data_IF_537299773246
#
_entry.id   IF_537299773246
#
_cell.length_a   1.000
_cell.length_b   1.000
_cell.length_c   1.000
_cell.angle_alpha   90.00
_cell.angle_beta   90.00
_cell.angle_gamma   90.00
#
_symmetry.space_group_name_H-M   'P 1'
#
loop_
_entity.id
_entity.type
_entity.pdbx_description
1 polymer ?
#
# COMPACT_ATOMS: atom_id res chain seq x y z
N UNK A 1 22.45 -1.71 21.45
CA UNK A 1 22.07 -0.52 21.79
C UNK A 1 21.30 -0.05 23.07
N UNK A 2 19.94 -0.39 22.96
CA UNK A 2 18.80 -0.10 23.57
C UNK A 2 18.68 -0.36 24.95
N UNK A 3 19.25 -1.64 25.17
CA UNK A 3 19.29 -2.39 26.46
C UNK A 3 20.46 -1.63 26.95
N UNK A 4 21.65 -1.27 26.33
CA UNK A 4 22.53 -0.96 27.24
C UNK A 4 22.35 0.73 27.85
N UNK A 5 21.83 1.30 27.40
CA UNK A 5 20.90 2.54 27.60
C UNK A 5 20.02 2.55 28.62
N UNK A 6 19.21 1.59 28.48
CA UNK A 6 18.00 1.47 29.08
C UNK A 6 17.86 0.25 29.93
N UNK A 7 19.13 -0.37 30.84
CA UNK A 7 18.99 -1.47 31.39
C UNK A 7 17.74 -1.97 31.70
N UNK A 8 16.93 -0.70 32.55
CA UNK A 8 15.31 -1.42 33.47
C UNK A 8 14.37 -1.38 32.27
N UNK A 9 14.53 -1.37 31.02
CA UNK A 9 13.34 -1.59 29.95
C UNK A 9 13.07 -2.96 29.65
N UNK A 10 12.16 -3.24 29.58
CA UNK A 10 11.70 -5.40 29.78
C UNK A 10 10.16 -4.97 28.79
N UNK A 11 10.07 -6.28 28.19
CA UNK A 11 8.71 -6.45 27.87
C UNK A 11 8.56 -5.65 26.57
N UNK A 12 7.11 -5.22 26.14
CA UNK A 12 6.44 -4.54 25.80
C UNK A 12 7.39 -2.77 25.22
N UNK A 13 8.09 -2.22 26.33
CA UNK A 13 8.07 -1.06 26.60
C UNK A 13 9.40 -1.42 25.53
N UNK A 14 10.53 -2.17 26.07
CA UNK A 14 12.06 -2.42 25.37
C UNK A 14 11.50 -2.64 23.93
N UNK A 15 10.49 -3.04 23.59
CA UNK A 15 9.91 -3.83 21.92
C UNK A 15 9.80 -1.91 21.33
N UNK A 16 8.53 -1.23 21.97
CA UNK A 16 8.54 0.04 21.29
C UNK A 16 9.76 1.10 21.14
N UNK A 17 10.92 0.66 22.11
CA UNK A 17 11.85 2.06 22.37
C UNK A 17 12.49 1.07 21.15
N UNK A 18 13.04 0.19 21.21
CA UNK A 18 13.92 -0.58 19.80
C UNK A 18 13.32 0.16 18.16
N UNK A 19 11.89 0.04 18.34
CA UNK A 19 10.91 0.52 17.03
C UNK A 19 11.26 1.94 16.67
N UNK A 20 11.29 2.58 17.98
CA UNK A 20 11.27 4.10 17.99
C UNK A 20 12.82 4.13 17.49
N UNK A 21 13.91 3.64 18.02
CA UNK A 21 15.21 4.22 17.54
C UNK A 21 15.51 3.75 16.17
N UNK A 22 14.71 2.50 15.61
CA UNK A 22 15.15 2.10 14.16
C UNK A 22 14.16 2.89 13.81
N UNK A 23 13.53 3.26 13.68
CA UNK A 23 12.84 4.41 12.46
C UNK A 23 13.54 6.06 12.69
N UNK A 24 13.94 6.30 14.24
CA UNK A 24 14.77 7.55 14.13
C UNK A 24 16.13 7.42 13.43
N UNK A 25 16.90 6.15 13.33
CA UNK A 25 17.98 5.99 12.56
C UNK A 25 17.65 5.78 11.19
N UNK A 26 16.62 5.42 10.72
CA UNK A 26 15.90 5.62 9.35
C UNK A 26 16.38 6.81 9.05
N UNK A 27 15.32 7.23 9.52
CA UNK A 27 14.44 8.47 9.04
C UNK A 27 15.88 9.34 9.09
N UNK A 28 16.81 9.50 10.09
CA UNK A 28 18.18 10.03 10.08
C UNK A 28 19.20 10.08 9.13
N UNK A 29 19.38 9.06 8.61
CA UNK A 29 19.95 8.56 7.44
C UNK A 29 19.16 9.14 6.31
N UNK A 30 17.81 8.42 6.17
CA UNK A 30 17.35 9.21 4.49
C UNK A 30 17.82 10.52 4.35
N UNK A 31 17.51 11.45 5.94
CA UNK A 31 17.98 12.84 5.29
C UNK A 31 18.87 13.19 5.27
N UNK A 32 19.99 12.70 6.06
CA UNK A 32 21.00 13.06 5.48
C UNK A 32 22.28 12.86 4.12
N UNK A 33 21.16 11.70 3.75
CA UNK A 33 21.86 10.78 2.60
C UNK A 33 21.18 11.51 1.22
N UNK A 34 19.65 12.07 1.65
CA UNK A 34 19.25 12.29 0.58
C UNK A 34 19.90 14.02 0.32
N UNK A 35 19.97 14.40 1.54
CA UNK A 35 20.90 15.56 1.42
C UNK A 35 22.21 16.14 0.52
N UNK A 36 22.73 15.26 1.01
CA UNK A 36 24.34 15.05 0.53
C UNK A 36 23.81 14.71 -1.22
N UNK A 37 22.75 14.05 -1.83
CA UNK A 37 22.49 13.81 -3.10
C UNK A 37 22.07 15.16 -3.80
N UNK A 38 21.11 15.65 -2.86
CA UNK A 38 20.81 16.88 -3.55
C UNK A 38 21.97 17.78 -3.98
N UNK A 39 22.46 18.01 -2.76
CA UNK A 39 23.80 18.93 -2.63
C UNK A 39 24.88 18.60 -3.83
N UNK A 40 25.06 17.98 -4.15
CA UNK A 40 26.46 17.15 -5.07
C UNK A 40 25.43 17.50 -6.72
N UNK A 41 24.12 17.23 -7.01
CA UNK A 41 23.42 16.95 -8.40
C UNK A 41 22.58 18.57 -8.51
N UNK A 42 22.72 19.40 -7.04
CA UNK A 42 22.76 20.80 -7.74
C UNK A 42 21.38 21.04 -8.34
N UNK A 43 20.37 20.39 -8.48
CA UNK A 43 19.18 20.86 -9.50
C UNK A 43 18.37 22.21 -9.20
N UNK A 44 17.99 22.51 -10.44
CA UNK A 44 17.60 23.82 -10.27
C UNK A 44 15.94 24.16 -10.55
N UNK A 45 15.23 23.09 -11.20
CA UNK A 45 13.89 22.90 -11.43
C UNK A 45 13.36 21.18 -11.28
N UNK A 46 12.36 21.48 -11.02
CA UNK A 46 12.03 19.82 -11.11
C UNK A 46 11.60 19.12 -11.91
N UNK A 47 11.60 19.65 -13.26
CA UNK A 47 12.00 18.80 -14.31
C UNK A 47 13.77 18.43 -14.63
N UNK A 48 15.05 19.05 -13.89
CA UNK A 48 16.28 18.74 -14.00
C UNK A 48 15.84 17.76 -13.10
N UNK A 49 15.12 17.58 -11.81
CA UNK A 49 15.49 16.47 -10.81
C UNK A 49 14.69 15.38 -11.54
N UNK A 50 13.53 15.41 -12.63
CA UNK A 50 12.97 14.50 -13.57
C UNK A 50 13.48 13.67 -14.35
N UNK A 51 14.67 14.22 -14.89
CA UNK A 51 15.58 14.20 -16.02
C UNK A 51 16.72 13.14 -15.15
N UNK A 52 17.14 13.13 -14.45
CA UNK A 52 18.42 12.45 -13.60
C UNK A 52 18.00 10.53 -13.63
N UNK A 53 18.75 10.10 -13.65
CA UNK A 53 19.00 8.71 -13.88
C UNK A 53 19.11 7.92 -12.68
N UNK A 54 19.49 9.23 -11.53
CA UNK A 54 19.04 7.49 -10.28
C UNK A 54 17.97 8.67 -9.15
N UNK A 55 17.63 8.51 -8.51
CA UNK A 55 17.07 8.68 -7.53
C UNK A 55 17.57 9.95 -6.62
N UNK A 56 17.41 10.88 -5.77
CA UNK A 56 17.79 11.60 -5.07
C UNK A 56 17.66 11.37 -3.95
N UNK A 57 16.07 10.72 -3.38
CA UNK A 57 16.00 10.52 -1.86
C UNK A 57 16.45 9.43 -1.91
N UNK A 58 17.31 8.82 -1.24
CA UNK A 58 17.51 7.02 -1.16
C UNK A 58 18.15 7.46 0.65
N UNK A 59 18.63 5.70 0.71
CA UNK A 59 19.46 5.53 2.15
C UNK A 59 20.82 5.60 1.63
N UNK A 60 21.67 5.93 2.86
CA UNK A 60 23.31 5.01 2.85
C UNK A 60 23.08 4.30 2.14
N UNK A 61 24.25 3.40 1.74
CA UNK A 61 24.02 2.01 1.19
C UNK A 61 23.82 1.15 2.28
N UNK A 62 24.77 1.27 3.05
CA UNK A 62 24.93 0.93 4.76
C UNK A 62 23.63 0.37 5.16
N UNK A 63 22.80 1.49 5.27
CA UNK A 63 21.30 1.27 5.39
C UNK A 63 20.03 1.06 4.79
N UNK A 64 20.78 0.69 3.71
CA UNK A 64 20.23 0.41 2.78
C UNK A 64 19.92 -0.89 2.69
N UNK A 65 21.40 -1.62 2.86
CA UNK A 65 21.51 -3.22 2.93
C UNK A 65 21.12 -3.81 4.25
N UNK A 66 20.75 -3.17 5.64
CA UNK A 66 19.81 -3.56 6.64
C UNK A 66 18.45 -3.48 6.48
N UNK A 67 18.21 -2.44 5.73
CA UNK A 67 16.72 -2.37 4.93
C UNK A 67 15.95 -3.60 4.38
N UNK A 68 16.86 -3.87 3.17
CA UNK A 68 16.84 -5.33 2.81
C UNK A 68 16.63 -6.24 3.17
N UNK A 69 18.04 -6.75 4.04
CA UNK A 69 17.63 -7.59 5.39
C UNK A 69 16.77 -8.08 6.20
N UNK A 70 16.08 -6.96 6.74
CA UNK A 70 14.79 -6.49 7.55
C UNK A 70 13.56 -6.82 6.80
N UNK A 71 13.69 -6.56 5.44
CA UNK A 71 12.13 -7.05 4.69
C UNK A 71 12.71 -8.23 4.24
N UNK A 72 13.25 -8.96 3.73
CA UNK A 72 13.46 -10.10 3.96
C UNK A 72 13.31 -10.98 4.91
N UNK A 73 13.61 -10.76 6.20
CA UNK A 73 13.30 -10.98 7.34
C UNK A 73 11.55 -11.18 7.64
N UNK A 74 11.14 -10.25 7.45
CA UNK A 74 9.59 -9.73 7.76
C UNK A 74 8.88 -10.54 7.00
N UNK A 75 9.08 -10.54 5.67
CA UNK A 75 8.58 -11.28 4.17
C UNK A 75 8.24 -12.94 4.66
N UNK A 76 9.52 -13.28 5.16
CA UNK A 76 9.59 -14.89 5.54
C UNK A 76 8.49 -15.21 6.99
N UNK A 77 9.45 -14.52 7.77
CA UNK A 77 8.51 -14.57 9.04
C UNK A 77 7.18 -13.84 9.27
N UNK A 78 6.57 -12.70 8.94
CA UNK A 78 5.58 -12.63 9.12
C UNK A 78 4.33 -12.21 7.69
N UNK A 79 5.24 -12.01 6.93
CA UNK A 79 4.29 -11.90 5.62
C UNK A 79 3.69 -13.46 4.93
N UNK A 80 4.50 -14.24 5.63
CA UNK A 80 4.02 -15.87 4.88
C UNK A 80 3.62 -16.37 5.70
N UNK A 81 3.32 -16.04 7.09
CA UNK A 81 2.73 -16.48 8.03
C UNK A 81 0.98 -16.69 7.54
N UNK A 82 0.64 -18.16 8.25
CA UNK A 82 -0.55 -18.59 7.77
C UNK A 82 -1.89 -17.31 7.64
N UNK A 83 -1.67 -17.15 8.84
CA UNK A 83 -2.85 -15.74 9.59
C UNK A 83 -2.96 -14.95 8.17
N UNK A 84 -1.89 -14.26 8.25
CA UNK A 84 -1.69 -13.62 7.00
C UNK A 84 -2.35 -13.74 5.90
N UNK A 85 -1.47 -15.00 4.90
CA UNK A 85 -2.20 -15.28 4.03
C UNK A 85 -3.11 -15.36 3.98
N UNK A 86 -4.39 -15.92 5.04
CA UNK A 86 -5.60 -16.33 5.16
C UNK A 86 -5.98 -15.21 4.73
N UNK A 87 -5.70 -13.68 5.68
CA UNK A 87 -6.79 -12.79 5.33
C UNK A 87 -6.29 -11.74 3.93
N UNK A 88 -4.92 -12.07 3.54
CA UNK A 88 -4.76 -11.71 2.36
C UNK A 88 -5.91 -12.34 1.04
N UNK A 89 -5.86 -13.59 1.30
CA UNK A 89 -6.02 -14.79 0.23
C UNK A 89 -7.84 -14.25 0.44
N UNK A 90 -8.11 -13.85 1.67
CA UNK A 90 -10.09 -13.04 1.43
C UNK A 90 -9.96 -11.62 0.87
N UNK A 91 -9.30 -11.16 1.27
CA UNK A 91 -9.29 -9.58 0.97
C UNK A 91 -9.51 -9.56 -0.61
N UNK A 92 -8.22 -10.76 -1.31
CA UNK A 92 -8.19 -10.33 -2.70
C UNK A 92 -8.74 -11.56 -3.30
N UNK A 93 -9.33 -11.64 -2.59
CA UNK A 93 -11.19 -13.09 -3.38
C UNK A 93 -12.09 -11.70 -3.39
N UNK A 94 -12.24 -11.11 -2.29
CA UNK A 94 -13.34 -10.29 -2.17
C UNK A 94 -13.64 -9.28 -3.25
N UNK A 95 -12.16 -8.28 -3.61
CA UNK A 95 -11.61 -7.87 -4.39
C UNK A 95 -12.36 -8.23 -6.28
N UNK A 96 -11.82 -9.16 -6.04
CA UNK A 96 -11.95 -10.46 -7.25
C UNK A 96 -13.55 -10.10 -7.95
N UNK A 97 -14.06 -10.64 -6.67
CA UNK A 97 -15.06 -11.48 -7.01
C UNK A 97 -16.27 -9.84 -7.29
N UNK A 98 -16.26 -8.85 -6.80
CA UNK A 98 -17.46 -7.94 -6.30
C UNK A 98 -16.40 -7.09 -8.28
N UNK A 99 -15.19 -7.14 -8.55
CA UNK A 99 -15.25 -6.40 -9.73
C UNK A 99 -15.38 -7.29 -10.92
N UNK A 100 -15.65 -8.59 -10.89
CA UNK A 100 -16.27 -9.29 -11.71
C UNK A 100 -17.87 -9.18 -11.97
N UNK A 101 -18.35 -9.27 -10.57
CA UNK A 101 -20.09 -8.89 -10.67
C UNK A 101 -19.73 -7.58 -11.55
N UNK A 102 -19.80 -6.71 -10.84
CA UNK A 102 -19.93 -5.20 -10.78
C UNK A 102 -19.21 -4.92 -12.97
N UNK A 103 -18.47 -5.82 -13.40
CA UNK A 103 -17.82 -5.59 -14.71
C UNK A 103 -18.56 -6.04 -15.65
N UNK A 104 -19.27 -7.35 -14.84
CA UNK A 104 -20.33 -8.22 -16.00
C UNK A 104 -21.69 -7.80 -16.28
N UNK A 105 -21.63 -7.06 -14.65
CA UNK A 105 -23.38 -6.44 -14.90
C UNK A 105 -23.07 -4.62 -14.29
N UNK A 106 -22.81 -3.66 -14.63
CA UNK A 106 -22.84 -2.35 -14.30
C UNK A 106 -24.49 -1.70 -13.52
N UNK A 107 -25.13 -2.14 -13.48
CA UNK A 107 -26.39 -2.28 -12.44
C UNK A 107 -26.37 -2.14 -11.33
N UNK A 108 -25.42 -2.98 -10.94
CA UNK A 108 -24.70 -3.49 -9.46
C UNK A 108 -24.29 -2.67 -8.46
N UNK A 109 -23.74 -1.63 -9.31
CA UNK A 109 -23.19 -0.28 -9.01
C UNK A 109 -24.43 0.94 -8.52
N UNK A 110 -24.29 1.86 -8.23
CA UNK A 110 -24.82 2.98 -7.53
C UNK A 110 -25.07 3.82 -8.65
N UNK A 111 -26.38 4.45 -9.18
CA UNK A 111 -26.39 5.20 -10.36
C UNK A 111 -25.42 6.13 -10.65
N UNK A 112 -24.85 6.84 -10.06
CA UNK A 112 -23.89 8.05 -10.14
C UNK A 112 -22.60 7.14 -10.59
N UNK A 113 -21.73 5.94 -10.39
CA UNK A 113 -21.02 4.50 -10.86
C UNK A 113 -21.15 4.62 -11.73
N UNK A 114 -23.13 3.96 -12.00
CA UNK A 114 -23.44 3.15 -13.87
C UNK A 114 -22.90 4.05 -14.49
N UNK A 115 -23.46 5.53 -14.24
CA UNK A 115 -23.01 6.91 -15.36
C UNK A 115 -21.48 7.39 -16.15
N UNK A 116 -21.01 6.90 -15.01
CA UNK A 116 -19.56 7.18 -14.73
C UNK A 116 -18.84 5.91 -16.14
N UNK A 117 -19.19 4.53 -15.41
CA UNK A 117 -18.83 3.16 -16.06
C UNK A 117 -19.05 3.49 -17.61
N UNK A 118 -20.72 3.99 -18.12
CA UNK A 118 -21.85 3.84 -19.46
C UNK A 118 -20.35 5.35 -20.09
N UNK A 119 -20.50 6.27 -19.43
CA UNK A 119 -19.38 7.01 -20.76
C UNK A 119 -17.97 6.82 -20.33
N UNK A 120 -17.41 6.07 -20.33
CA UNK A 120 -15.73 5.88 -20.31
C UNK A 120 -15.62 4.92 -21.07
N UNK A 121 -17.18 3.57 -20.87
CA UNK A 121 -16.97 2.92 -22.22
C UNK A 121 -17.02 3.19 -23.41
N UNK A 122 -18.06 4.17 -23.15
CA UNK A 122 -18.15 4.91 -24.77
C UNK A 122 -17.01 5.22 -25.22
N UNK A 123 -16.13 5.94 -24.48
CA UNK A 123 -14.79 6.65 -24.91
C UNK A 123 -13.73 5.74 -25.26
N UNK A 124 -13.84 4.28 -24.19
CA UNK A 124 -12.43 3.44 -24.29
C UNK A 124 -12.96 2.05 -24.58
N UNK A 125 -14.08 1.53 -24.64
CA UNK A 125 -14.91 0.38 -25.00
C UNK A 125 -14.40 -0.13 -23.29
N UNK A 126 -14.12 -1.69 -23.32
CA UNK A 126 -14.22 -2.32 -22.35
C UNK A 126 -12.90 -1.75 -21.01
N UNK A 127 -12.00 -1.26 -21.80
CA UNK A 127 -10.89 -0.57 -21.06
C UNK A 127 -11.61 0.51 -20.27
N UNK A 128 -12.70 1.06 -20.62
CA UNK A 128 -13.11 2.45 -19.70
C UNK A 128 -13.87 1.50 -18.65
N UNK A 129 -14.95 1.06 -19.21
CA UNK A 129 -15.64 0.15 -18.14
C UNK A 129 -14.70 -0.04 -17.01
N UNK A 130 -13.71 -0.84 -16.99
CA UNK A 130 -12.80 -2.06 -16.19
C UNK A 130 -12.44 -0.64 -15.28
N UNK A 131 -11.88 0.61 -15.69
CA UNK A 131 -11.51 1.75 -15.27
C UNK A 131 -12.51 2.26 -14.65
N UNK A 132 -13.67 2.69 -14.76
CA UNK A 132 -15.18 3.09 -13.71
C UNK A 132 -15.02 1.51 -13.10
N UNK A 133 -15.49 0.53 -13.03
CA UNK A 133 -15.76 -0.33 -11.97
C UNK A 133 -14.24 -0.19 -10.48
N UNK A 134 -13.08 -0.79 -11.66
CA UNK A 134 -11.66 -0.13 -10.18
C UNK A 134 -11.63 1.19 -9.71
N UNK A 135 -12.17 2.14 -9.93
CA UNK A 135 -12.23 3.24 -9.26
C UNK A 135 -13.06 3.25 -8.04
N UNK A 136 -14.28 2.87 -8.49
CA UNK A 136 -15.54 2.67 -7.49
C UNK A 136 -14.98 1.79 -6.43
N UNK A 137 -14.41 0.78 -6.75
CA UNK A 137 -13.98 -0.11 -5.66
C UNK A 137 -13.01 0.63 -4.91
N UNK A 138 -12.08 1.04 -5.38
CA UNK A 138 -10.81 1.46 -4.68
C UNK A 138 -11.02 2.35 -3.98
N UNK A 139 -11.99 3.30 -4.07
CA UNK A 139 -13.00 4.45 -3.21
C UNK A 139 -13.60 3.57 -1.77
N UNK A 140 -13.75 2.48 -2.15
CA UNK A 140 -14.34 1.35 -0.38
C UNK A 140 -12.95 1.45 0.42
N UNK A 141 -13.81 1.36 1.50
CA UNK A 141 -13.30 1.09 2.99
C UNK A 141 -13.31 -0.44 2.93
N UNK A 142 -12.23 -1.38 3.44
CA UNK A 142 -12.15 -2.47 3.52
C UNK A 142 -13.72 -2.86 4.11
N UNK A 143 -14.32 -2.29 5.27
CA UNK A 143 -15.31 -2.52 5.86
C UNK A 143 -16.40 -2.28 4.75
N UNK A 144 -16.64 -1.68 4.24
CA UNK A 144 -17.39 -1.26 3.18
C UNK A 144 -17.75 -2.82 1.89
N UNK A 145 -16.43 -2.39 1.18
CA UNK A 145 -16.32 -4.04 0.72
C UNK A 145 -16.72 -5.25 0.83
N UNK A 146 -16.27 -5.56 2.08
CA UNK A 146 -16.77 -6.53 3.23
C UNK A 146 -18.31 -6.75 3.07
N UNK A 147 -19.05 -5.80 3.57
CA UNK A 147 -20.52 -5.41 3.30
C UNK A 147 -21.04 -5.47 2.39
N UNK A 148 -19.93 -5.07 1.00
CA UNK A 148 -21.09 -4.50 -0.22
C UNK A 148 -20.79 -6.17 -0.95
N UNK A 149 -19.49 -7.15 -0.77
CA UNK A 149 -19.74 -8.36 -1.10
C UNK A 149 -20.48 -9.39 -0.27
N UNK A 150 -20.86 -9.08 0.62
CA UNK A 150 -21.72 -9.72 1.41
C UNK A 150 -23.48 -9.66 0.70
N UNK A 151 -23.71 -8.24 0.52
CA UNK A 151 -24.95 -8.13 -0.33
C UNK A 151 -25.39 -8.20 -1.52
N UNK A 152 -24.01 -8.79 -2.42
CA UNK A 152 -24.23 -8.96 -3.60
C UNK A 152 -24.12 -10.92 -3.52
N UNK A 153 -23.39 -11.33 -2.63
CA UNK A 153 -23.25 -12.98 -2.81
C UNK A 153 -23.90 -13.71 -1.51
N UNK A 154 -24.14 -13.41 -0.37
CA UNK A 154 -24.89 -13.66 0.57
C UNK A 154 -26.17 -13.86 0.58
N UNK A 155 -27.06 -14.85 0.09
CA UNK A 155 -28.33 -14.92 -0.38
C UNK A 155 -29.57 -14.46 1.33
N UNK A 156 -28.47 -14.30 2.45
CA UNK A 156 -29.23 -14.37 4.06
C UNK A 156 -28.83 -13.07 4.15
N UNK A 157 -28.72 -12.30 3.57
CA UNK A 157 -27.97 -10.95 3.93
C UNK A 157 -29.08 -10.14 2.85
N UNK A 158 -29.65 -9.04 3.35
CA UNK A 158 -31.04 -8.24 2.47
C UNK A 158 -29.76 -7.11 1.41
N UNK A 159 -30.14 -6.78 0.57
CA UNK A 159 -29.77 -5.64 0.02
C UNK A 159 -30.51 -4.29 0.21
#
# INVERSE_FOLDING_TARGET
FVRGQYPQLGGRRLVHEVVRCMIDYTVNDLVDASRASLASAAPRSVDEVRSLAQPLLLFSDGVREEHLELKRYLREHLYKHFRVLRMTTKAQRVVRELFNAMFGEVNLMPTEHQDAARRLEAADGETGRARAVADYIAGMTDRFAILEHGRLFDPSERT
#
